data_IF_075032464251
#
_entry.id   IF_075032464251
#
_cell.length_a   1.000
_cell.length_b   1.000
_cell.length_c   1.000
_cell.angle_alpha   90.00
_cell.angle_beta   90.00
_cell.angle_gamma   90.00
#
_symmetry.space_group_name_H-M   'P 1'
#
loop_
_entity.id
_entity.type
_entity.pdbx_description
1 polymer ?
#
# COMPACT_ATOMS: atom_id res chain seq x y z
N UNK A 1 -11.04 -7.80 -25.50
CA UNK A 1 -9.29 -8.43 -25.12
C UNK A 1 -9.70 -8.38 -23.10
N UNK A 2 -9.25 -9.60 -23.08
CA UNK A 2 -9.27 -10.02 -21.67
C UNK A 2 -8.01 -8.90 -20.73
N UNK A 3 -8.50 -8.83 -19.57
CA UNK A 3 -7.70 -7.31 -18.71
C UNK A 3 -6.41 -8.61 -18.19
N UNK A 4 -5.32 -7.81 -18.54
CA UNK A 4 -3.70 -8.64 -18.42
C UNK A 4 -3.16 -7.69 -17.04
N UNK A 5 -2.63 -8.43 -16.12
CA UNK A 5 -1.34 -7.78 -15.25
C UNK A 5 -0.49 -7.13 -16.26
N UNK A 6 -0.84 -5.77 -16.20
CA UNK A 6 0.39 -4.66 -16.47
C UNK A 6 1.89 -4.95 -15.52
N UNK A 7 1.79 -4.50 -14.02
CA UNK A 7 2.43 -4.58 -12.70
C UNK A 7 2.00 -5.18 -11.85
N UNK A 8 2.76 -5.71 -10.66
CA UNK A 8 2.71 -5.90 -9.52
C UNK A 8 3.35 -5.21 -8.42
N UNK A 9 2.78 -4.24 -7.20
CA UNK A 9 3.56 -3.46 -7.09
C UNK A 9 3.47 -4.05 -5.32
N UNK A 10 4.15 -4.01 -4.67
CA UNK A 10 4.73 -4.35 -3.27
C UNK A 10 5.08 -2.64 -2.12
N UNK A 11 4.67 -2.70 -0.80
CA UNK A 11 5.35 -1.60 -0.10
C UNK A 11 5.70 -2.86 1.30
N UNK A 12 7.20 -3.17 2.15
CA UNK A 12 7.01 -3.59 2.72
C UNK A 12 6.93 -2.73 3.96
N UNK A 13 7.10 -1.62 4.25
CA UNK A 13 6.84 -0.63 5.14
C UNK A 13 5.80 0.34 4.79
N UNK A 14 4.44 0.60 5.76
CA UNK A 14 3.50 1.20 5.20
C UNK A 14 3.94 2.84 5.19
N UNK A 15 3.46 3.13 4.28
CA UNK A 15 3.26 4.72 3.88
C UNK A 15 4.74 5.18 3.27
N UNK A 16 5.15 4.48 2.91
CA UNK A 16 6.30 4.63 2.11
C UNK A 16 6.31 4.33 0.50
N UNK A 17 7.11 4.18 -0.45
CA UNK A 17 6.90 4.34 -1.82
C UNK A 17 7.22 2.44 -1.60
N UNK A 18 6.11 2.34 -2.87
CA UNK A 18 6.08 1.04 -3.82
C UNK A 18 6.79 0.62 -4.28
N UNK A 19 7.26 -0.63 -4.58
CA UNK A 19 8.47 -0.98 -5.73
C UNK A 19 7.23 -2.33 -6.59
N UNK A 20 8.12 -2.18 -7.41
CA UNK A 20 7.83 -3.20 -8.49
C UNK A 20 8.64 -4.59 -8.41
N UNK A 21 7.80 -5.48 -8.62
CA UNK A 21 8.30 -7.25 -8.61
C UNK A 21 7.34 -7.54 -9.83
N UNK A 22 8.23 -8.53 -10.72
CA UNK A 22 8.04 -9.62 -11.28
C UNK A 22 6.48 -10.48 -11.40
N UNK A 23 6.84 -11.18 -10.34
CA UNK A 23 5.98 -11.85 -9.56
C UNK A 23 5.69 -11.78 -7.80
N UNK A 24 4.31 -12.33 -7.57
CA UNK A 24 4.07 -12.10 -5.75
C UNK A 24 3.43 -13.87 -6.00
N UNK A 25 3.95 -14.28 -4.56
CA UNK A 25 2.70 -15.25 -3.79
C UNK A 25 1.90 -14.17 -2.99
N UNK A 26 0.50 -15.13 -3.05
CA UNK A 26 -0.53 -14.73 -2.81
C UNK A 26 -0.71 -15.60 -1.21
N UNK A 27 -1.27 -15.32 -0.15
CA UNK A 27 -1.63 -15.96 0.61
C UNK A 27 -3.33 -15.41 1.33
N UNK A 28 -3.76 -16.25 0.96
CA UNK A 28 -5.55 -16.30 1.57
C UNK A 28 -5.64 -15.60 2.55
N UNK A 29 -6.52 -14.78 2.70
CA UNK A 29 -7.16 -13.52 4.02
C UNK A 29 -6.28 -12.65 3.79
N UNK A 30 -4.65 -13.03 3.66
CA UNK A 30 -3.89 -11.73 4.04
C UNK A 30 -3.56 -11.14 2.36
N UNK A 31 -3.02 -11.84 1.43
CA UNK A 31 -2.80 -10.75 0.04
C UNK A 31 -1.43 -11.54 -0.52
N UNK A 32 -1.20 -9.97 -0.61
CA UNK A 32 0.87 -10.21 -1.64
C UNK A 32 1.47 -10.34 -0.57
N UNK A 33 2.42 -11.29 -0.40
CA UNK A 33 3.19 -11.89 1.28
C UNK A 33 4.60 -10.25 0.84
N UNK A 34 4.58 -10.49 2.45
CA UNK A 34 5.29 -9.23 2.44
C UNK A 34 5.05 -7.75 2.47
N UNK A 35 3.77 -7.48 1.84
CA UNK A 35 2.91 -6.06 1.64
C UNK A 35 2.94 -5.48 2.79
N UNK A 36 2.89 -4.46 3.33
CA UNK A 36 2.87 -3.59 4.37
C UNK A 36 2.69 -4.81 5.91
N UNK A 37 4.03 -5.46 5.96
CA UNK A 37 3.58 -6.26 6.98
C UNK A 37 4.66 -5.37 8.20
N UNK A 38 5.35 -4.03 7.61
CA UNK A 38 5.78 -3.13 8.63
C UNK A 38 5.48 -2.15 8.77
N UNK A 39 5.24 -1.58 9.43
CA UNK A 39 4.86 -0.15 9.88
C UNK A 39 5.49 0.82 11.01
N UNK A 40 5.68 1.75 11.05
CA UNK A 40 6.21 2.81 12.07
C UNK A 40 5.23 3.27 13.37
N UNK A 41 5.37 3.37 14.19
CA UNK A 41 3.95 4.62 15.06
C UNK A 41 5.07 5.38 15.95
N UNK A 42 4.49 6.22 16.56
CA UNK A 42 4.82 7.46 17.49
C UNK A 42 4.15 7.09 18.74
N UNK A 43 4.79 7.62 19.94
CA UNK A 43 3.80 7.82 20.91
C UNK A 43 3.35 6.36 21.30
N UNK A 44 4.31 5.42 21.36
CA UNK A 44 4.02 4.20 21.60
C UNK A 44 5.44 3.51 22.46
N UNK A 45 5.02 2.71 23.70
CA UNK A 45 6.45 1.88 24.37
C UNK A 45 6.71 0.65 23.83
N UNK A 46 7.19 0.23 24.02
CA UNK A 46 7.93 -1.46 23.65
C UNK A 46 6.57 -2.50 23.72
N UNK A 47 5.74 -2.00 24.83
CA UNK A 47 4.67 -2.98 25.06
C UNK A 47 3.66 -3.01 24.26
N UNK A 48 2.77 -1.58 24.65
CA UNK A 48 1.96 -0.74 23.63
C UNK A 48 2.42 -1.19 21.94
N UNK A 49 3.42 -1.45 21.18
CA UNK A 49 4.13 -1.54 20.23
C UNK A 49 3.80 -3.01 19.82
N UNK A 50 4.25 -4.16 21.00
CA UNK A 50 3.82 -5.39 20.72
C UNK A 50 2.37 -5.91 20.71
N UNK A 51 1.23 -5.68 21.79
CA UNK A 51 -0.07 -5.32 21.23
C UNK A 51 -0.47 -4.71 19.94
N UNK A 52 0.40 -3.87 19.15
CA UNK A 52 -0.21 -3.38 17.89
C UNK A 52 0.57 -4.71 16.90
N UNK A 53 1.70 -5.67 17.07
CA UNK A 53 2.04 -6.52 16.65
C UNK A 53 1.28 -8.00 16.44
N UNK A 54 0.43 -7.64 17.56
CA UNK A 54 0.05 -9.62 17.91
C UNK A 54 -1.57 -9.24 17.15
N UNK A 55 -2.13 -7.92 17.18
CA UNK A 55 -3.56 -7.86 16.82
C UNK A 55 -4.07 -6.85 16.07
N UNK A 56 -4.49 -7.31 14.76
CA UNK A 56 -5.53 -5.90 14.20
C UNK A 56 -6.45 -5.03 15.43
N UNK A 57 -6.93 -6.01 16.36
CA UNK A 57 -7.98 -5.68 17.03
C UNK A 57 -7.44 -4.54 17.55
N UNK A 58 -6.27 -4.87 18.55
CA UNK A 58 -5.14 -3.81 19.42
C UNK A 58 -4.94 -2.16 18.74
N UNK A 59 -5.63 -2.29 17.18
CA UNK A 59 -4.85 -1.02 16.57
C UNK A 59 -6.20 -0.41 16.18
N UNK A 60 -7.34 -0.75 16.75
CA UNK A 60 -8.80 -0.36 16.68
C UNK A 60 -8.69 0.92 17.18
N UNK A 61 -9.36 2.31 16.99
CA UNK A 61 -9.23 3.27 17.73
C UNK A 61 -7.89 3.98 18.12
N UNK A 62 -6.60 3.19 17.64
CA UNK A 62 -5.56 3.72 17.64
C UNK A 62 -4.75 4.20 16.61
N UNK A 63 -4.90 4.14 15.10
CA UNK A 63 -4.33 4.50 14.31
C UNK A 63 -3.69 5.77 13.73
N UNK A 64 -4.10 6.67 15.22
CA UNK A 64 -3.54 8.37 14.54
C UNK A 64 -2.34 8.05 14.93
N UNK A 65 -1.92 6.51 16.12
CA UNK A 65 -0.30 6.49 16.72
C UNK A 65 0.59 5.69 15.35
N UNK A 66 -0.68 5.18 14.53
CA UNK A 66 0.61 4.45 13.36
C UNK A 66 0.84 5.74 12.23
N UNK A 67 2.48 5.97 11.73
CA UNK A 67 2.57 6.74 11.24
C UNK A 67 2.13 6.80 9.10
N UNK A 68 1.40 7.28 8.86
CA UNK A 68 0.50 7.23 7.39
C UNK A 68 1.08 9.09 6.61
N UNK A 69 1.03 8.43 5.56
CA UNK A 69 1.23 9.59 4.40
C UNK A 69 0.54 11.00 4.73
N UNK A 70 -0.36 10.44 5.23
CA UNK A 70 -1.57 12.03 6.19
C UNK A 70 -0.76 12.75 7.08
N UNK A 71 -0.21 11.47 8.24
CA UNK A 71 0.26 12.42 9.11
C UNK A 71 1.82 12.57 9.52
N UNK A 72 2.38 12.08 8.47
CA UNK A 72 4.33 11.95 8.01
C UNK A 72 4.32 11.79 6.71
N UNK A 73 4.05 12.82 6.06
CA UNK A 73 4.46 12.70 4.54
C UNK A 73 6.01 12.57 4.11
N UNK A 74 6.23 12.71 4.83
CA UNK A 74 7.89 13.03 4.92
C UNK A 74 8.46 11.61 4.36
N UNK A 75 7.68 10.77 4.82
CA UNK A 75 8.00 9.21 4.60
C UNK A 75 7.91 8.71 2.96
N UNK A 76 7.07 9.42 2.42
CA UNK A 76 6.90 9.34 1.29
C UNK A 76 8.23 9.17 0.38
N UNK A 77 9.27 10.30 0.95
CA UNK A 77 11.02 10.17 0.05
C UNK A 77 11.12 9.27 0.36
N UNK A 78 11.58 7.87 1.45
CA UNK A 78 12.35 7.13 1.54
C UNK A 78 11.31 5.69 1.31
N UNK A 79 12.59 4.97 0.19
CA UNK A 79 12.01 3.45 0.19
C UNK A 79 12.81 2.16 0.74
N UNK A 80 11.82 0.84 0.83
CA UNK A 80 12.49 0.08 1.94
C UNK A 80 12.65 -1.08 0.82
N UNK A 81 13.55 -1.83 0.76
CA UNK A 81 13.98 -2.95 0.41
C UNK A 81 13.87 -4.20 1.25
N UNK A 82 12.79 -5.27 1.41
CA UNK A 82 12.94 -6.30 2.32
C UNK A 82 13.27 -7.54 1.96
N UNK A 83 14.55 -8.37 2.12
CA UNK A 83 14.90 -9.50 1.06
C UNK A 83 15.33 -10.22 2.50
N UNK A 84 15.32 -11.72 2.78
CA UNK A 84 16.06 -12.51 3.55
C UNK A 84 16.11 -11.59 4.71
N UNK A 85 15.16 -11.50 5.35
CA UNK A 85 15.09 -10.95 6.82
C UNK A 85 15.67 -9.70 7.42
N UNK A 86 16.48 -9.01 5.63
CA UNK A 86 16.83 -7.92 5.91
C UNK A 86 16.09 -6.69 5.30
N UNK A 87 16.11 -5.74 5.89
CA UNK A 87 15.19 -4.35 5.90
C UNK A 87 16.17 -3.39 5.31
N UNK A 88 16.10 -2.71 4.11
CA UNK A 88 17.21 -1.97 3.40
C UNK A 88 16.30 -0.32 3.52
N UNK A 89 16.77 0.36 3.84
CA UNK A 89 16.28 1.86 3.99
C UNK A 89 17.23 2.69 2.96
N UNK A 90 16.49 3.19 1.69
CA UNK A 90 16.96 3.96 0.58
C UNK A 90 16.59 5.17 1.00
N UNK A 91 17.34 6.29 0.41
CA UNK A 91 16.92 7.53 -0.27
C UNK A 91 17.60 7.47 -1.61
N UNK A 92 16.58 8.27 -2.64
CA UNK A 92 17.46 8.44 -3.60
C UNK A 92 17.85 7.28 -4.47
N UNK A 93 17.56 6.38 -4.23
CA UNK A 93 18.15 4.80 -4.58
C UNK A 93 19.79 4.70 -3.90
N UNK A 94 20.23 5.49 -2.92
CA UNK A 94 21.28 4.65 -2.28
C UNK A 94 20.92 4.27 -1.04
N UNK A 95 21.70 3.50 -0.63
CA UNK A 95 21.63 2.55 1.03
C UNK A 95 21.56 3.58 2.07
N UNK A 96 21.22 3.77 2.57
CA UNK A 96 21.30 4.59 4.46
C UNK A 96 21.85 3.40 5.60
N UNK A 97 21.02 2.23 5.77
CA UNK A 97 21.05 1.18 6.49
C UNK A 97 20.02 0.28 6.44
N UNK A 98 20.43 -0.89 6.49
CA UNK A 98 20.31 -2.26 6.56
C UNK A 98 20.44 -3.33 7.68
N UNK A 99 19.30 -3.81 8.07
CA UNK A 99 19.11 -4.10 9.45
C UNK A 99 18.55 -5.66 9.22
N UNK A 100 18.82 -6.54 10.45
CA UNK A 100 18.01 -8.08 10.27
C UNK A 100 17.08 -7.69 11.03
N UNK A 101 16.01 -8.21 10.63
CA UNK A 101 14.41 -7.44 11.38
C UNK A 101 13.71 -8.03 12.47
N UNK A 102 14.82 -9.43 13.00
CA UNK A 102 14.58 -10.12 13.73
C UNK A 102 15.57 -9.87 15.04
N UNK A 103 16.13 -8.70 15.20
CA UNK A 103 17.23 -8.49 15.59
C UNK A 103 16.62 -7.14 16.50
N UNK A 104 16.26 -7.03 18.11
CA UNK A 104 15.09 -5.78 18.55
C UNK A 104 15.90 -4.57 18.35
N UNK A 105 17.43 -4.01 18.85
CA UNK A 105 18.19 -3.53 18.99
C UNK A 105 18.48 -3.19 17.16
N UNK A 106 18.67 -3.75 16.24
CA UNK A 106 18.75 -3.42 14.68
C UNK A 106 17.09 -2.65 14.85
N UNK A 107 15.83 -3.05 14.79
CA UNK A 107 15.34 -2.12 15.03
C UNK A 107 14.77 -0.90 15.50
N UNK A 108 15.48 -0.85 16.45
CA UNK A 108 15.54 0.45 17.02
C UNK A 108 16.82 1.24 16.88
N UNK A 109 17.91 0.92 16.01
CA UNK A 109 18.58 1.79 15.56
C UNK A 109 18.16 2.04 14.02
N UNK A 110 17.26 1.38 13.09
CA UNK A 110 16.57 1.77 12.09
C UNK A 110 15.34 3.06 12.41
N UNK A 111 14.46 2.86 13.52
CA UNK A 111 13.85 3.78 14.42
C UNK A 111 14.19 5.28 14.72
N UNK A 112 15.40 5.03 15.27
CA UNK A 112 16.44 5.96 15.37
C UNK A 112 17.03 7.10 14.36
N UNK A 113 17.46 5.91 12.94
CA UNK A 113 18.03 6.53 12.40
C UNK A 113 17.10 7.38 11.49
N UNK A 114 15.21 7.11 11.21
CA UNK A 114 14.05 7.61 10.34
C UNK A 114 14.27 9.06 11.73
N UNK A 115 14.01 9.11 12.69
CA UNK A 115 13.76 9.68 13.49
C UNK A 115 14.88 11.69 13.53
N UNK A 116 16.10 10.93 13.12
CA UNK A 116 17.42 11.87 12.80
C UNK A 116 17.34 12.31 11.60
N UNK A 117 17.01 11.40 10.63
CA UNK A 117 16.44 11.88 9.13
C UNK A 117 15.64 13.24 9.23
N UNK A 118 14.40 13.13 9.63
CA UNK A 118 13.21 13.33 9.66
C UNK A 118 12.93 14.49 10.85
N UNK A 119 13.60 15.61 11.27
CA UNK A 119 13.10 16.65 11.80
C UNK A 119 11.54 16.79 12.11
N UNK A 120 10.66 16.83 11.22
CA UNK A 120 9.49 17.00 11.55
C UNK A 120 9.15 15.68 12.44
N UNK A 121 9.41 14.73 12.66
CA UNK A 121 9.26 13.37 13.83
C UNK A 121 9.74 14.04 14.90
N UNK A 122 8.97 14.60 15.42
CA UNK A 122 9.29 15.38 17.03
C UNK A 122 9.41 14.32 17.92
N UNK A 123 9.40 13.16 17.80
CA UNK A 123 9.25 11.95 19.15
C UNK A 123 9.82 10.79 18.51
N UNK A 124 9.96 10.02 19.43
CA UNK A 124 11.10 8.44 19.06
C UNK A 124 10.16 7.87 18.43
N UNK A 125 9.93 6.95 17.45
CA UNK A 125 9.30 5.84 16.84
C UNK A 125 9.62 4.52 17.01
N UNK A 126 8.65 3.62 16.89
CA UNK A 126 8.98 2.33 16.72
C UNK A 126 8.56 1.37 15.38
N UNK A 127 9.58 0.85 15.21
CA UNK A 127 9.30 0.32 14.11
C UNK A 127 8.47 -1.20 14.33
N UNK A 128 7.37 -1.57 13.98
CA UNK A 128 6.41 -2.74 14.07
C UNK A 128 6.46 -3.73 12.99
N UNK A 129 6.21 -5.12 13.02
CA UNK A 129 5.94 -5.89 12.27
C UNK A 129 4.99 -7.08 12.46
N UNK A 130 4.60 -7.18 11.80
CA UNK A 130 3.03 -7.95 11.37
C UNK A 130 2.98 -9.14 10.25
N UNK A 131 3.37 -10.13 9.78
CA UNK A 131 2.80 -11.11 8.79
C UNK A 131 1.99 -11.85 8.32
N UNK A 132 1.08 -11.80 9.58
CA UNK A 132 -0.14 -12.88 9.36
C UNK A 132 -1.69 -11.36 9.18
N UNK A 133 -1.16 -9.91 9.90
CA UNK A 133 -2.36 -9.19 10.13
C UNK A 133 -1.01 -7.69 9.72
N UNK A 134 -0.97 -7.51 7.88
CA UNK A 134 -0.32 -6.47 7.84
C UNK A 134 -0.89 -5.10 8.21
N UNK A 135 -0.18 -4.05 8.25
CA UNK A 135 -0.27 -2.91 8.63
C UNK A 135 -0.92 -2.04 7.34
N UNK A 136 -2.54 -2.87 6.85
CA UNK A 136 -3.38 -2.21 5.56
C UNK A 136 -4.06 -0.66 6.23
N UNK A 137 -5.19 -1.06 5.39
CA UNK A 137 -5.71 0.46 5.30
C UNK A 137 -6.32 1.01 6.81
N UNK A 138 -6.38 1.97 7.35
CA UNK A 138 -7.45 2.23 9.10
C UNK A 138 -8.91 2.38 8.95
N UNK A 139 -9.40 2.55 7.13
CA UNK A 139 -10.87 2.94 7.47
C UNK A 139 -11.37 1.52 6.73
N UNK A 140 -10.43 0.75 6.33
CA UNK A 140 -11.43 -0.81 6.33
C UNK A 140 -10.84 -1.76 7.47
N UNK A 141 -10.11 -1.37 8.02
CA UNK A 141 -9.78 -2.13 9.67
C UNK A 141 -11.27 -1.58 10.36
N UNK A 142 -11.68 -0.82 10.41
CA UNK A 142 -12.82 -0.16 11.42
C UNK A 142 -14.31 -0.83 10.51
N UNK A 143 -14.53 -0.97 9.64
CA UNK A 143 -15.93 -1.00 9.02
C UNK A 143 -16.37 -2.31 8.65
N UNK A 144 -15.13 -2.94 7.76
CA UNK A 144 -15.71 -4.15 6.81
C UNK A 144 -14.83 -5.43 7.84
N UNK A 145 -15.44 -6.30 7.48
CA UNK A 145 -15.04 -8.20 7.71
C UNK A 145 -13.81 -8.27 7.53
N UNK A 146 -13.28 -7.71 6.40
CA UNK A 146 -11.90 -8.02 6.19
C UNK A 146 -11.10 -6.95 5.89
N UNK A 147 -9.77 -7.05 6.67
CA UNK A 147 -9.01 -6.95 7.44
C UNK A 147 -7.43 -6.76 6.09
N UNK A 148 -7.36 -7.43 5.22
CA UNK A 148 -6.76 -7.71 4.53
C UNK A 148 -7.02 -7.74 2.81
N UNK A 149 -6.16 -6.93 2.50
CA UNK A 149 -7.03 -6.77 0.74
C UNK A 149 -5.93 -6.41 0.00
N UNK A 150 -5.85 -6.52 -1.44
CA UNK A 150 -5.19 -6.36 -2.54
C UNK A 150 -6.03 -5.37 -3.17
N UNK A 151 -4.93 -4.09 -3.55
CA UNK A 151 -5.76 -3.37 -4.67
C UNK A 151 -5.20 -3.44 -5.83
N UNK A 152 -6.57 -2.89 -6.81
CA UNK A 152 -6.29 -3.01 -8.31
C UNK A 152 -6.45 -2.08 -8.82
N UNK A 153 -5.64 -1.40 -9.63
CA UNK A 153 -5.98 -0.51 -10.03
C UNK A 153 -6.09 -0.93 -11.93
N UNK A 154 -6.91 -0.60 -12.67
CA UNK A 154 -7.30 -0.15 -14.05
C UNK A 154 -6.13 0.72 -14.88
N UNK A 155 -5.51 0.47 -15.33
CA UNK A 155 -4.60 1.75 -16.39
C UNK A 155 -5.36 2.82 -16.57
N UNK A 156 -6.32 1.71 -17.55
CA UNK A 156 -6.99 3.09 -18.92
C UNK A 156 -8.26 3.79 -17.93
N UNK A 157 -8.29 3.67 -16.63
CA UNK A 157 -8.75 4.68 -15.71
C UNK A 157 -8.28 5.70 -15.70
N UNK A 158 -7.15 5.48 -14.97
CA UNK A 158 -5.75 6.41 -14.50
C UNK A 158 -5.79 7.36 -16.12
N UNK A 159 -5.54 6.65 -17.21
CA UNK A 159 -5.14 7.44 -18.28
C UNK A 159 -6.55 8.26 -18.79
N UNK A 160 -7.73 7.88 -18.93
CA UNK A 160 -9.27 8.75 -19.07
C UNK A 160 -8.60 9.69 -17.83
N UNK A 161 -8.64 9.62 -16.38
CA UNK A 161 -8.94 11.36 -15.79
C UNK A 161 -7.42 11.68 -15.95
N UNK A 162 -6.36 11.23 -15.91
CA UNK A 162 -5.21 12.13 -16.51
C UNK A 162 -5.68 12.96 -18.19
N UNK A 163 -6.17 12.46 -18.85
CA UNK A 163 -6.46 13.25 -19.75
C UNK A 163 -7.70 14.25 -19.58
N UNK A 164 -9.01 13.89 -18.81
CA UNK A 164 -10.02 14.67 -18.54
C UNK A 164 -9.15 15.80 -17.49
N UNK A 165 -7.92 16.03 -16.79
CA UNK A 165 -7.44 17.16 -15.89
C UNK A 165 -6.16 17.70 -16.52
N UNK A 166 -6.07 17.18 -17.85
CA UNK A 166 -4.63 17.86 -19.05
C UNK A 166 -3.56 17.55 -18.06
N UNK A 167 -3.15 16.53 -17.40
CA UNK A 167 -1.91 16.75 -16.60
C UNK A 167 -1.65 14.78 -16.42
N UNK A 168 -0.24 14.91 -16.96
CA UNK A 168 0.50 13.12 -16.62
C UNK A 168 0.61 13.39 -15.64
N UNK A 169 0.44 12.58 -14.99
CA UNK A 169 0.83 11.51 -13.48
C UNK A 169 1.15 9.94 -13.01
N UNK A 170 2.32 9.67 -12.35
CA UNK A 170 2.80 8.34 -12.30
C UNK A 170 1.51 7.32 -11.86
N UNK A 171 1.28 6.47 -12.32
CA UNK A 171 0.50 5.46 -11.37
C UNK A 171 0.47 5.35 -10.29
N UNK A 172 1.97 5.28 -9.67
CA UNK A 172 2.56 4.90 -8.57
C UNK A 172 2.01 5.66 -7.77
N UNK A 173 1.05 7.10 -7.60
CA UNK A 173 0.31 7.83 -6.83
C UNK A 173 -0.69 7.20 -6.37
N UNK A 174 -1.24 6.56 -7.16
CA UNK A 174 -2.20 5.52 -6.53
C UNK A 174 -2.20 4.64 -5.99
N UNK A 175 -0.68 4.31 -5.49
CA UNK A 175 -0.25 3.18 -4.69
C UNK A 175 -1.18 1.63 -4.78
N UNK A 176 -1.41 0.98 -5.89
CA UNK A 176 -1.78 0.27 -6.00
C UNK A 176 -0.75 -1.20 -6.38
N UNK A 177 -1.86 -2.28 -6.04
CA UNK A 177 -0.57 -3.74 -5.60
C UNK A 177 -0.77 -3.78 -6.88
N UNK A 178 -1.87 -4.46 -7.86
CA UNK A 178 -2.10 -4.82 -9.07
C UNK A 178 -2.69 -3.79 -10.17
N UNK A 179 -1.90 -3.71 -11.31
CA UNK A 179 -2.20 -2.97 -12.40
C UNK A 179 -2.59 -3.63 -13.20
N UNK A 180 -3.72 -3.51 -14.17
CA UNK A 180 -4.40 -4.09 -15.21
C UNK A 180 -4.73 -3.09 -16.13
N UNK A 181 -4.34 -3.88 -17.83
CA UNK A 181 -4.39 -3.22 -19.03
C UNK A 181 -5.38 -4.20 -19.74
N UNK A 182 -5.86 -3.87 -20.67
CA UNK A 182 -6.42 -3.91 -21.98
C UNK A 182 -8.43 -4.48 -21.39
N UNK A 183 -8.94 -3.24 -20.58
CA UNK A 183 -10.02 -2.90 -20.46
C UNK A 183 -10.10 -1.59 -20.51
N UNK A 184 -11.78 -1.32 -20.55
CA UNK A 184 -12.16 -0.26 -20.70
C UNK A 184 -12.02 0.44 -19.45
N UNK A 185 -12.13 1.85 -19.81
CA UNK A 185 -11.71 2.98 -18.77
C UNK A 185 -12.86 2.71 -17.70
N UNK A 186 -13.07 2.48 -16.06
CA UNK A 186 -13.21 2.20 -15.10
C UNK A 186 -14.47 0.62 -15.18
N UNK A 187 -14.64 -0.27 -16.45
CA UNK A 187 -14.68 -1.29 -16.29
C UNK A 187 -14.73 -2.23 -14.67
N UNK A 188 -13.74 -2.58 -14.13
CA UNK A 188 -13.35 -3.06 -13.01
C UNK A 188 -14.41 -2.72 -11.63
N UNK A 189 -15.26 -1.28 -11.98
CA UNK A 189 -16.37 -0.74 -11.18
C UNK A 189 -17.15 -1.90 -11.23
N UNK A 190 -17.40 -2.20 -12.32
CA UNK A 190 -18.53 -3.34 -12.30
C UNK A 190 -18.63 -4.71 -12.21
N UNK A 191 -17.34 -5.12 -11.45
CA UNK A 191 -16.75 -6.10 -11.07
C UNK A 191 -17.24 -6.27 -9.32
N UNK A 192 -17.56 -5.27 -8.73
CA UNK A 192 -18.20 -5.38 -7.00
C UNK A 192 -18.77 -6.57 -7.22
N UNK A 193 -18.36 -7.16 -5.75
CA UNK A 193 -19.44 -8.60 -5.82
C UNK A 193 -19.21 -10.07 -6.01
N UNK A 194 -18.20 -9.27 -7.53
CA UNK A 194 -18.14 -11.02 -8.51
C UNK A 194 -16.14 -11.62 -7.77
N UNK A 195 -16.54 -12.68 -7.62
CA UNK A 195 -14.83 -13.60 -8.32
C UNK A 195 -14.69 -13.74 -9.60
N UNK A 196 -12.97 -12.97 -9.17
CA UNK A 196 -12.16 -12.81 -10.73
C UNK A 196 -11.06 -13.84 -10.08
N UNK A 197 -10.45 -14.72 -11.09
CA UNK A 197 -9.10 -15.40 -11.09
C UNK A 197 -8.24 -14.60 -11.87
N UNK A 198 -7.05 -14.83 -11.60
CA UNK A 198 -5.99 -14.75 -11.74
C UNK A 198 -4.86 -15.54 -12.09
N UNK A 199 -4.47 -16.40 -12.56
CA UNK A 199 -3.82 -17.65 -12.23
C UNK A 199 -4.58 -18.78 -12.03
N UNK A 200 -4.01 -19.32 -10.80
CA UNK A 200 -4.25 -20.07 -9.79
C UNK A 200 -5.21 -19.83 -8.56
N UNK A 201 -5.35 -18.32 -8.46
CA UNK A 201 -5.69 -17.38 -7.41
C UNK A 201 -6.96 -16.91 -7.63
N UNK A 202 -8.08 -17.44 -6.66
CA UNK A 202 -9.16 -16.49 -7.03
C UNK A 202 -9.21 -15.13 -5.84
N UNK A 203 -9.98 -14.10 -6.59
CA UNK A 203 -10.17 -13.20 -5.32
C UNK A 203 -11.65 -12.63 -5.88
N UNK A 204 -12.18 -12.35 -4.25
CA UNK A 204 -13.43 -11.74 -4.08
C UNK A 204 -13.15 -10.10 -4.75
N UNK A 205 -14.75 -9.22 -4.97
CA UNK A 205 -13.56 -7.99 -5.55
C UNK A 205 -14.74 -7.27 -4.52
N UNK A 206 -14.42 -6.57 -3.34
CA UNK A 206 -14.95 -6.32 -2.08
C UNK A 206 -16.10 -4.74 -2.47
N UNK A 207 -15.28 -3.81 -2.81
CA UNK A 207 -15.07 -2.52 -3.31
C UNK A 207 -14.64 -1.76 -4.06
N UNK A 208 -15.42 -0.62 -4.51
CA UNK A 208 -14.32 0.76 -5.01
C UNK A 208 -13.32 1.29 -3.87
N UNK A 209 -12.22 1.90 -4.49
CA UNK A 209 -11.05 2.60 -3.38
C UNK A 209 -11.16 3.66 -3.33
N UNK A 210 -12.28 4.56 -2.68
CA UNK A 210 -12.08 5.89 -2.06
C UNK A 210 -10.37 5.85 -1.50
N UNK A 211 -9.82 7.35 -2.45
CA UNK A 211 -8.86 7.71 -2.56
C UNK A 211 -9.08 9.01 -1.52
N UNK A 212 -7.67 9.13 -0.87
CA UNK A 212 -7.35 10.43 0.39
C UNK A 212 -6.39 11.25 -0.06
N UNK A 213 -6.23 12.22 1.07
CA UNK A 213 -5.31 13.28 0.42
C UNK A 213 -3.72 12.56 0.36
N UNK A 214 -3.56 11.35 0.47
CA UNK A 214 -2.25 10.86 -0.02
C UNK A 214 -1.97 10.67 -1.39
N UNK A 215 -3.04 10.84 -2.20
CA UNK A 215 -3.10 11.02 -3.82
C UNK A 215 -2.31 12.13 -4.01
N UNK A 216 -1.94 13.12 -3.54
CA UNK A 216 -1.78 14.82 -3.74
C UNK A 216 -0.29 14.67 -3.71
N UNK A 217 0.38 13.46 -2.85
CA UNK A 217 1.86 13.60 -2.78
C UNK A 217 2.55 13.07 -3.85
N UNK A 218 3.41 13.77 -4.58
CA UNK A 218 4.03 12.86 -5.64
C UNK A 218 5.07 12.13 -5.35
N UNK A 219 5.32 10.58 -6.09
CA UNK A 219 5.65 9.19 -5.58
C UNK A 219 7.38 10.11 -5.24
N UNK A 220 7.55 8.97 -4.34
CA UNK A 220 9.37 9.58 -4.18
C UNK A 220 9.54 10.81 -3.03
N UNK A 221 8.57 11.51 -3.29
CA UNK A 221 8.73 12.92 -2.53
C UNK A 221 7.83 13.13 -1.45
N UNK A 222 8.09 14.78 -0.47
CA UNK A 222 7.27 14.87 0.07
C UNK A 222 6.33 16.36 -0.31
N UNK A 223 6.73 16.62 -1.55
CA UNK A 223 6.02 17.40 -2.63
C UNK A 223 4.03 17.21 -2.34
N UNK A 224 3.47 18.01 -2.46
CA UNK A 224 2.05 17.48 -2.03
C UNK A 224 1.13 18.91 -2.87
N UNK A 225 1.73 19.76 -3.74
CA UNK A 225 1.25 20.13 -4.80
C UNK A 225 0.20 19.94 -5.79
N UNK A 226 0.11 18.81 -5.30
CA UNK A 226 -1.11 18.24 -6.56
C UNK A 226 -2.41 18.29 -5.96
N UNK A 227 -3.56 18.53 -6.47
CA UNK A 227 -4.65 18.61 -5.92
C UNK A 227 -5.48 17.16 -6.77
N UNK A 228 -5.18 16.33 -6.52
CA UNK A 228 -5.94 14.90 -7.45
C UNK A 228 -7.47 15.03 -6.92
N UNK A 229 -6.85 14.65 -5.29
CA UNK A 229 -8.44 14.59 -5.15
C UNK A 229 -9.77 15.20 -5.35
N UNK A 230 -9.34 16.58 -5.55
CA UNK A 230 -10.42 17.78 -5.37
C UNK A 230 -10.73 17.47 -7.52
N UNK A 231 -10.08 16.81 -8.05
CA UNK A 231 -10.08 16.68 -9.87
C UNK A 231 -10.75 15.79 -9.59
N UNK A 232 -10.70 14.82 -8.82
CA UNK A 232 -11.22 13.17 -9.01
C UNK A 232 -12.74 13.52 -8.48
N UNK A 233 -12.92 14.41 -7.96
CA UNK A 233 -14.50 14.21 -7.28
C UNK A 233 -14.94 15.62 -8.26
N UNK A 234 -14.34 16.10 -8.60
CA UNK A 234 -14.94 17.85 -9.60
C UNK A 234 -15.13 16.78 -10.96
N UNK A 235 -14.37 15.53 -11.72
CA UNK A 235 -14.61 15.10 -13.05
C UNK A 235 -15.61 14.10 -12.38
N UNK A 236 -15.81 13.30 -11.68
CA UNK A 236 -16.41 12.00 -11.78
C UNK A 236 -17.49 11.81 -10.50
N UNK A 237 -17.64 12.91 -9.56
CA UNK A 237 -18.25 13.12 -9.01
C UNK A 237 -18.66 11.92 -7.55
N UNK A 238 -16.91 11.09 -7.49
CA UNK A 238 -16.72 10.62 -6.69
C UNK A 238 -15.17 10.60 -6.19
N UNK A 239 -14.47 9.66 -5.36
CA UNK A 239 -13.25 10.27 -4.91
C UNK A 239 -12.57 8.63 -5.07
N UNK A 240 -12.94 7.50 -5.84
CA UNK A 240 -12.65 6.35 -6.20
C UNK A 240 -11.50 6.42 -7.11
N UNK A 241 -10.74 5.24 -6.91
CA UNK A 241 -9.72 4.96 -8.11
C UNK A 241 -9.27 3.40 -7.91
N UNK A 242 -9.83 2.44 -8.96
CA UNK A 242 -9.06 1.28 -8.27
C UNK A 242 -10.16 0.77 -7.79
N UNK A 243 -9.97 -0.69 -7.20
CA UNK A 243 -10.98 -1.95 -6.25
C UNK A 243 -10.23 -2.50 -5.51
N UNK A 244 -10.79 -3.10 -4.62
CA UNK A 244 -10.10 -4.17 -3.19
C UNK A 244 -10.45 -5.15 -3.64
N UNK A 245 -9.23 -6.44 -3.50
CA UNK A 245 -9.45 -7.61 -3.52
C UNK A 245 -9.35 -8.33 -2.27
N UNK A 246 -10.00 -9.27 -2.03
CA UNK A 246 -9.97 -10.30 -1.08
C UNK A 246 -9.20 -11.77 -1.77
N UNK A 247 -8.19 -12.60 -0.90
CA UNK A 247 -7.97 -13.21 -1.83
C UNK A 247 -8.23 -14.74 -1.24
N UNK A 248 -8.84 -15.58 -2.00
CA UNK A 248 -9.90 -16.26 -1.24
C UNK A 248 -8.86 -17.95 -1.80
N UNK A 249 -7.90 -17.86 -1.75
CA UNK A 249 -6.97 -19.20 -2.46
C UNK A 249 -5.24 -18.48 -2.14
N UNK A 250 -4.29 -19.64 -1.57
CA UNK A 250 -2.71 -19.53 -1.80
C UNK A 250 -2.76 -19.75 -3.55
N UNK A 251 -1.65 -18.80 -3.67
CA UNK A 251 -1.03 -19.52 -4.94
C UNK A 251 0.23 -17.98 -5.31
N UNK A 252 0.49 -18.00 -6.88
CA UNK A 252 1.20 -17.10 -7.48
C UNK A 252 0.93 -16.31 -8.37
N UNK A 253 1.04 -15.02 -8.20
CA UNK A 253 0.33 -13.97 -9.53
C UNK A 253 1.41 -13.46 -10.39
N UNK A 254 1.94 -13.41 -11.78
CA UNK A 254 2.78 -12.79 -12.46
C UNK A 254 2.37 -11.69 -13.34
N UNK A 255 3.27 -10.89 -13.87
CA UNK A 255 3.12 -10.28 -14.77
C UNK A 255 2.54 -10.50 -15.97
N UNK A 256 1.60 -10.51 -16.57
CA UNK A 256 1.41 -11.15 -17.95
C UNK A 256 -0.08 -12.34 -17.61
N UNK A 257 -0.46 -12.64 -16.79
CA UNK A 257 -1.88 -13.06 -15.71
C UNK A 257 -2.92 -12.09 -16.75
N UNK A 258 -3.28 -13.32 -17.02
CA UNK A 258 -4.70 -13.06 -17.42
C UNK A 258 -5.64 -12.78 -16.19
N UNK A 259 -7.05 -11.97 -16.70
CA UNK A 259 -8.28 -12.33 -15.57
C UNK A 259 -9.49 -12.94 -16.19
N UNK A 260 -9.96 -13.77 -15.61
CA UNK A 260 -11.41 -14.50 -15.57
C UNK A 260 -12.33 -14.08 -14.83
N UNK A 261 -13.13 -14.46 -15.01
CA UNK A 261 -14.44 -13.87 -13.99
C UNK A 261 -15.38 -15.53 -14.22
#
# INVERSE_FOLDING_TARGET
>A
MSATISSINYCPVKSVSFQTIEKSQIKKDVGIIGDRIFAFAKDLDLEQAKLFEKSPDERKGKWNKVLTLKNSPALNKYNFIFKEEKLTLTLKDQEILSIDINQLSEREALSNKITELENSLKQPIVLMKNNEFPFFDTSISNKVDFINSVSLLNIQSINDFQKKIDKNIETSIFRGNICVDNIEPWEERGWIGKVIKINNVSFKVEKNIPRCVAINLKPKSDDNSFNLLQLLKKNYNHFDMGIYLTALDDGEINIGNTIEF
#
